data_IF_894170560180
#
_entry.id   IF_894170560180
#
_cell.length_a   1.000
_cell.length_b   1.000
_cell.length_c   1.000
_cell.angle_alpha   90.00
_cell.angle_beta   90.00
_cell.angle_gamma   90.00
#
_symmetry.space_group_name_H-M   'P 1'
#
loop_
_entity.id
_entity.type
_entity.pdbx_description
1 polymer ?
#
# COMPACT_ATOMS: atom_id res chain seq x y z
N UNK A 1 -11.52 -4.33 24.52
CA UNK A 1 -11.39 -5.72 24.99
C UNK A 1 -9.94 -5.59 26.02
N UNK A 2 -9.65 -4.32 26.29
CA UNK A 2 -8.60 -4.26 27.53
C UNK A 2 -8.79 -4.16 28.76
N UNK A 3 -10.65 -3.95 28.99
CA UNK A 3 -10.99 -3.83 30.21
C UNK A 3 -11.29 -5.64 31.05
N UNK A 4 -11.98 -5.99 29.64
CA UNK A 4 -11.98 -7.79 29.93
C UNK A 4 -11.00 -8.35 30.30
N UNK A 5 -9.93 -8.62 29.40
CA UNK A 5 -9.03 -8.72 29.99
C UNK A 5 -7.97 -8.68 31.86
N UNK A 6 -8.17 -7.24 31.35
CA UNK A 6 -7.65 -6.76 32.87
C UNK A 6 -9.05 -7.67 33.90
N UNK A 7 -10.23 -7.86 33.73
CA UNK A 7 -11.13 -8.05 34.42
C UNK A 7 -10.78 -9.84 34.72
N UNK A 8 -11.04 -10.37 33.68
CA UNK A 8 -10.97 -11.78 33.78
C UNK A 8 -9.49 -12.37 34.11
N UNK A 9 -8.06 -11.68 33.43
CA UNK A 9 -7.17 -12.76 33.55
C UNK A 9 -5.76 -11.70 34.34
N UNK A 10 -6.14 -10.22 34.68
CA UNK A 10 -5.26 -9.99 35.44
C UNK A 10 -4.18 -8.71 34.61
N UNK A 11 -4.76 -8.97 33.18
CA UNK A 11 -3.43 -8.56 32.07
C UNK A 11 -3.60 -7.37 32.11
N UNK A 12 -2.82 -6.57 31.83
CA UNK A 12 -2.70 -5.00 31.78
C UNK A 12 -2.16 -4.86 30.43
N UNK A 13 -2.85 -5.10 29.54
CA UNK A 13 -2.79 -5.11 28.00
C UNK A 13 -2.05 -3.71 27.55
N UNK A 14 -0.94 -3.57 26.88
CA UNK A 14 -1.33 -2.39 26.35
C UNK A 14 -1.86 -1.55 25.62
N UNK A 15 -2.14 0.18 25.19
CA UNK A 15 -3.26 1.21 24.53
C UNK A 15 -2.26 0.51 23.04
N UNK A 16 -3.35 -0.30 22.08
CA UNK A 16 -3.15 -0.87 20.92
C UNK A 16 -3.38 0.81 20.08
N UNK A 17 -2.43 1.41 20.13
CA UNK A 17 -2.74 2.87 18.98
C UNK A 17 -1.77 2.60 17.69
N UNK A 18 -2.43 1.59 17.01
CA UNK A 18 -2.42 1.39 16.16
C UNK A 18 -3.35 2.01 14.77
N UNK A 19 -2.88 3.11 13.99
CA UNK A 19 -3.67 3.87 13.42
C UNK A 19 -4.84 2.98 12.38
N UNK A 20 -6.06 3.10 13.14
CA UNK A 20 -6.99 2.44 12.27
C UNK A 20 -7.42 3.03 11.22
N UNK A 21 -6.99 4.07 10.43
CA UNK A 21 -7.25 4.73 9.51
C UNK A 21 -6.56 4.77 8.79
N UNK A 22 -6.94 3.71 7.26
CA UNK A 22 -6.27 3.71 5.76
C UNK A 22 -6.29 5.37 5.71
N UNK A 23 -5.33 5.67 4.90
CA UNK A 23 -5.18 7.10 3.97
C UNK A 23 -5.76 6.72 2.46
N UNK A 24 -6.25 7.15 2.16
CA UNK A 24 -6.84 6.98 0.58
C UNK A 24 -5.95 7.37 -0.46
N UNK A 25 -5.09 8.14 0.23
CA UNK A 25 -3.86 8.64 -0.74
C UNK A 25 -2.24 7.52 -1.01
N UNK A 26 -3.12 6.73 -1.98
CA UNK A 26 -2.13 5.82 -2.84
C UNK A 26 -1.12 6.54 -3.41
N UNK A 27 -0.02 5.48 -3.58
CA UNK A 27 1.31 6.27 -4.49
C UNK A 27 0.47 6.08 -6.16
N UNK A 28 0.70 7.27 -7.32
CA UNK A 28 0.62 7.25 -8.68
C UNK A 28 1.33 6.30 -9.23
N UNK A 29 0.14 5.53 -10.36
CA UNK A 29 0.69 4.74 -10.81
C UNK A 29 2.20 4.73 -11.80
N UNK A 30 1.97 6.47 -12.01
CA UNK A 30 2.75 6.71 -12.97
C UNK A 30 4.13 6.85 -12.66
N UNK A 31 3.95 7.13 -11.07
CA UNK A 31 5.67 7.28 -10.83
C UNK A 31 6.32 6.30 -10.66
N UNK A 32 5.08 4.75 -10.14
CA UNK A 32 6.09 3.64 -10.20
C UNK A 32 6.37 2.98 -11.42
N UNK A 33 5.58 3.00 -12.47
CA UNK A 33 5.93 2.83 -13.51
C UNK A 33 7.59 3.61 -13.83
N UNK A 34 7.53 4.34 -13.92
CA UNK A 34 9.33 5.03 -14.02
C UNK A 34 9.93 4.47 -13.27
N UNK A 35 9.76 4.32 -12.27
CA UNK A 35 10.49 3.72 -11.00
C UNK A 35 10.64 2.26 -10.32
N UNK A 36 10.01 1.15 -11.65
CA UNK A 36 9.71 -0.20 -11.47
C UNK A 36 10.91 -0.98 -10.74
N UNK A 37 12.02 -0.64 -10.71
CA UNK A 37 13.25 -1.53 -10.36
C UNK A 37 12.95 -1.02 -8.73
N UNK A 38 12.94 0.03 -7.91
CA UNK A 38 12.51 0.59 -6.96
C UNK A 38 11.38 0.00 -6.14
N UNK A 39 10.18 -0.25 -7.01
CA UNK A 39 8.97 -0.84 -6.82
C UNK A 39 9.63 -2.09 -6.44
N UNK A 40 10.02 -2.96 -7.38
CA UNK A 40 10.00 -4.54 -6.74
C UNK A 40 10.77 -4.78 -5.80
N UNK A 41 11.65 -4.12 -5.54
CA UNK A 41 13.04 -4.01 -4.50
C UNK A 41 11.97 -3.63 -3.57
N UNK A 42 11.22 -2.57 -2.99
CA UNK A 42 10.84 -2.36 -1.74
C UNK A 42 8.98 -3.01 -1.60
N UNK A 43 8.60 -3.39 -2.62
CA UNK A 43 7.21 -4.16 -2.27
C UNK A 43 6.84 -5.51 -2.53
N UNK A 44 6.00 -5.84 -1.54
CA UNK A 44 5.74 -7.71 -1.76
C UNK A 44 4.35 -7.40 -2.37
N UNK A 45 4.11 -8.03 -3.43
CA UNK A 45 2.60 -8.62 -3.58
C UNK A 45 1.39 -10.09 -2.46
N UNK A 46 0.40 -9.26 -2.30
CA UNK A 46 -0.38 -9.97 -1.58
C UNK A 46 -1.48 -10.56 -2.90
N UNK A 47 -1.41 -11.91 -2.65
CA UNK A 47 -1.88 -12.54 -4.26
C UNK A 47 -3.58 -12.74 -3.55
N UNK A 48 -3.75 -13.31 -2.02
CA UNK A 48 -5.02 -13.35 -2.08
C UNK A 48 -5.76 -12.32 -1.68
N UNK A 49 -5.25 -11.38 -1.51
CA UNK A 49 -5.94 -9.70 -0.97
C UNK A 49 -5.92 -8.83 -2.56
N UNK A 50 -5.20 -9.41 -3.89
CA UNK A 50 -4.74 -8.66 -4.60
C UNK A 50 -4.39 -6.88 -4.50
N UNK A 51 -3.01 -6.84 -3.54
CA UNK A 51 -2.53 -5.35 -3.49
C UNK A 51 -0.91 -5.63 -2.88
N UNK A 52 -0.42 -4.40 -3.82
CA UNK A 52 0.89 -4.65 -3.19
C UNK A 52 1.49 -3.62 -2.04
N UNK A 53 2.24 -3.82 -1.37
CA UNK A 53 2.29 -3.77 0.37
C UNK A 53 3.87 -3.78 0.19
N UNK A 54 3.90 -2.00 0.88
CA UNK A 54 5.77 -1.83 1.24
C UNK A 54 6.63 -2.47 2.32
N UNK A 55 7.01 -3.51 2.02
CA UNK A 55 8.19 -3.85 2.91
C UNK A 55 8.69 -3.51 3.99
N UNK A 56 9.37 -2.61 4.06
CA UNK A 56 9.65 -1.33 5.35
C UNK A 56 9.63 -0.07 4.86
N UNK A 57 8.85 0.73 6.20
CA UNK A 57 8.37 2.20 6.54
C UNK A 57 9.34 2.77 7.26
N UNK A 58 9.81 3.94 6.96
CA UNK A 58 10.66 4.73 8.15
C UNK A 58 9.49 5.42 8.64
N UNK A 59 7.86 4.82 8.69
CA UNK A 59 6.95 5.77 9.08
C UNK A 59 5.91 4.31 10.48
N UNK A 60 5.28 4.89 11.05
CA UNK A 60 4.61 3.85 11.22
C UNK A 60 3.13 3.73 11.04
N UNK A 61 3.57 3.82 9.44
CA UNK A 61 2.14 3.18 7.99
C UNK A 61 2.95 2.74 7.07
N UNK A 62 2.33 1.64 6.84
CA UNK A 62 2.86 1.06 5.81
C UNK A 62 1.91 1.02 4.32
N UNK A 63 2.76 1.57 3.37
CA UNK A 63 2.23 2.23 1.66
C UNK A 63 1.71 0.72 1.26
N UNK A 64 0.26 1.03 0.64
CA UNK A 64 -0.57 0.20 0.07
C UNK A 64 -1.05 0.43 -1.01
N UNK A 65 -0.70 -0.44 -2.04
CA UNK A 65 -1.04 -0.29 -3.53
C UNK A 65 -2.20 -1.06 -4.32
N UNK A 66 -2.96 -0.50 -4.12
CA UNK A 66 -4.40 -1.31 -4.40
C UNK A 66 -5.21 -1.04 -6.23
N UNK A 67 -6.20 -1.78 -6.33
CA UNK A 67 -6.65 -1.89 -7.71
C UNK A 67 -7.24 -0.42 -8.20
N UNK A 68 -7.90 0.02 -7.08
CA UNK A 68 -8.35 1.44 -6.60
C UNK A 68 -7.43 2.34 -7.09
N UNK A 69 -6.39 2.63 -6.56
CA UNK A 69 -5.53 3.32 -6.92
C UNK A 69 -4.75 3.47 -8.00
N UNK A 70 -4.80 2.57 -8.88
CA UNK A 70 -4.29 2.00 -10.36
C UNK A 70 -6.02 3.37 -11.33
N UNK A 71 -6.69 2.76 -10.65
CA UNK A 71 -7.74 2.95 -11.13
C UNK A 71 -7.95 4.54 -11.16
N UNK A 72 -7.64 5.00 -10.24
CA UNK A 72 -7.79 6.62 -9.78
C UNK A 72 -6.11 7.34 -10.61
N UNK A 73 -5.11 6.83 -10.51
CA UNK A 73 -4.46 7.19 -11.76
C UNK A 73 -4.62 7.41 -13.48
N UNK A 74 -5.50 6.02 -13.34
CA UNK A 74 -5.93 6.16 -14.71
C UNK A 74 -6.90 7.25 -15.56
N UNK A 75 -7.66 7.56 -14.14
CA UNK A 75 -9.06 8.67 -14.33
C UNK A 75 -8.59 10.03 -14.33
N UNK A 76 -7.37 10.57 -13.77
CA UNK A 76 -5.85 11.75 -13.12
C UNK A 76 -5.91 11.68 -14.59
N UNK A 77 -4.61 10.72 -14.70
CA UNK A 77 -3.72 11.18 -16.26
C UNK A 77 -4.16 10.36 -17.63
N UNK A 78 -5.67 9.87 -17.92
CA UNK A 78 -5.89 9.31 -19.11
C UNK A 78 -4.86 7.91 -19.20
N UNK A 79 -5.55 7.33 -20.56
CA UNK A 79 -5.28 6.36 -20.95
C UNK A 79 -3.66 6.51 -21.39
N UNK A 80 -2.50 7.46 -21.31
CA UNK A 80 -1.77 7.94 -21.75
C UNK A 80 -0.55 7.49 -21.00
N UNK A 81 -1.36 6.62 -19.91
CA UNK A 81 -0.37 6.05 -18.47
C UNK A 81 -0.05 4.75 -18.97
N UNK A 82 -1.11 4.38 -19.48
CA UNK A 82 -1.19 2.56 -20.00
C UNK A 82 -0.01 2.47 -21.32
N UNK A 83 0.15 3.49 -22.06
CA UNK A 83 1.07 3.09 -23.06
C UNK A 83 2.51 3.53 -22.61
N UNK A 84 2.83 4.40 -21.92
CA UNK A 84 3.88 4.86 -20.72
C UNK A 84 4.05 3.35 -19.93
N UNK A 85 3.90 2.71 -19.33
CA UNK A 85 3.85 1.60 -18.75
C UNK A 85 4.34 0.48 -19.19
N UNK A 86 3.27 0.14 -20.06
CA UNK A 86 3.70 -0.85 -21.45
C UNK A 86 5.07 -0.15 -22.05
N UNK A 87 5.26 0.91 -22.33
CA UNK A 87 6.50 0.95 -22.74
C UNK A 87 7.64 0.47 -22.37
N UNK A 88 7.77 1.10 -20.60
CA UNK A 88 8.95 1.14 -19.48
C UNK A 88 8.88 -0.33 -18.89
N UNK A 89 7.74 -0.73 -18.77
CA UNK A 89 8.04 -2.23 -18.23
C UNK A 89 8.47 -3.58 -19.43
N UNK A 90 7.61 -3.37 -20.15
CA UNK A 90 7.81 -4.42 -21.16
C UNK A 90 8.99 -4.46 -22.73
N UNK A 91 9.35 -2.61 -22.45
CA UNK A 91 10.60 -2.85 -23.24
C UNK A 91 11.64 -2.22 -22.66
N UNK A 92 11.82 -2.36 -21.36
CA UNK A 92 13.18 -3.10 -20.40
C UNK A 92 13.37 -4.21 -20.62
#
# INVERSE_FOLDING_TARGET
>A
MSVLAKHKYGLILCENRLPFQKLDQGPDVLFIARNIDSFVESYNYNLNEQFFIEKDSKSKQLTVLTVEHVANSIRTHGMGIMNTTVHTVLLC
#
